data_IF_009390973163
#
_entry.id   IF_009390973163
#
_cell.length_a   1.000
_cell.length_b   1.000
_cell.length_c   1.000
_cell.angle_alpha   90.00
_cell.angle_beta   90.00
_cell.angle_gamma   90.00
#
_symmetry.space_group_name_H-M   'P 1'
#
loop_
_entity.id
_entity.type
_entity.pdbx_description
1 polymer ?
#
# COMPACT_ATOMS: atom_id res chain seq x y z
N UNK A 1 -31.77 2.29 -16.65
CA UNK A 1 -30.29 1.70 -16.54
C UNK A 1 -29.92 2.17 -14.88
N UNK A 2 -29.62 1.43 -14.04
CA UNK A 2 -28.69 1.76 -13.05
C UNK A 2 -27.95 2.76 -13.17
N UNK A 3 -27.71 4.00 -12.16
CA UNK A 3 -26.87 4.71 -12.41
C UNK A 3 -25.90 3.84 -11.63
N UNK A 4 -24.74 3.44 -12.20
CA UNK A 4 -22.93 2.92 -11.63
C UNK A 4 -22.64 4.16 -10.73
N UNK A 5 -22.98 4.03 -9.33
CA UNK A 5 -22.08 4.90 -8.77
C UNK A 5 -20.31 5.02 -9.08
N UNK A 6 -19.57 6.24 -8.64
CA UNK A 6 -18.94 6.03 -9.02
C UNK A 6 -17.69 5.42 -7.82
N UNK A 7 -16.81 4.16 -7.72
CA UNK A 7 -16.17 3.41 -6.85
C UNK A 7 -15.38 4.39 -5.72
N UNK A 8 -15.09 4.78 -4.74
CA UNK A 8 -14.46 5.33 -4.07
C UNK A 8 -13.02 4.67 -3.48
N UNK A 9 -12.28 5.54 -3.47
CA UNK A 9 -10.81 5.24 -2.86
C UNK A 9 -10.51 5.97 -1.97
N UNK A 10 -10.16 5.64 -0.26
CA UNK A 10 -10.15 6.78 0.69
C UNK A 10 -8.63 6.76 0.41
N UNK A 11 -7.81 7.47 1.31
CA UNK A 11 -6.63 7.65 0.97
C UNK A 11 -6.31 9.40 1.85
N UNK A 12 -5.26 8.70 2.93
CA UNK A 12 -4.37 9.77 3.55
C UNK A 12 -2.57 8.80 3.58
N UNK A 13 -1.97 10.11 3.19
CA UNK A 13 -0.63 9.84 3.33
C UNK A 13 -0.06 11.40 3.67
N UNK A 14 0.96 11.09 4.85
CA UNK A 14 1.30 11.97 6.24
C UNK A 14 3.21 11.39 5.97
N UNK A 15 3.58 12.13 6.85
CA UNK A 15 4.84 12.49 7.31
C UNK A 15 4.34 12.84 8.78
N UNK A 16 5.07 11.86 9.57
CA UNK A 16 4.99 11.93 10.93
C UNK A 16 5.62 12.38 11.63
N UNK A 17 5.82 12.96 13.20
CA UNK A 17 6.82 13.92 13.51
C UNK A 17 8.42 13.13 13.47
N UNK A 18 8.43 11.62 13.89
CA UNK A 18 9.19 11.20 14.45
C UNK A 18 10.00 10.88 12.39
N UNK A 19 9.30 11.88 11.46
CA UNK A 19 10.07 11.27 9.69
C UNK A 19 9.94 9.99 9.17
N UNK A 20 8.50 9.12 10.30
CA UNK A 20 8.58 8.08 9.23
C UNK A 20 7.17 8.29 8.59
N UNK A 21 6.42 7.94 7.69
CA UNK A 21 5.81 7.93 6.16
C UNK A 21 4.29 6.45 6.81
N UNK A 22 3.26 7.38 7.17
CA UNK A 22 2.48 6.73 7.73
C UNK A 22 0.73 6.95 6.03
N UNK A 23 0.69 5.77 5.88
CA UNK A 23 0.20 5.75 4.58
C UNK A 23 -1.07 5.14 4.66
N UNK A 24 -2.44 5.44 4.06
CA UNK A 24 -3.62 4.26 4.18
C UNK A 24 -4.42 4.36 3.42
N UNK A 25 -4.85 3.77 2.58
CA UNK A 25 -5.78 3.54 1.37
C UNK A 25 -7.23 2.69 1.46
N UNK A 26 -8.09 2.66 1.47
CA UNK A 26 -9.51 1.49 1.48
C UNK A 26 -10.10 1.91 0.46
N UNK A 27 -10.83 0.78 -0.35
CA UNK A 27 -11.97 0.69 -1.04
C UNK A 27 -13.28 -0.08 -0.22
N UNK A 28 -14.26 0.46 -0.51
CA UNK A 28 -15.52 -0.78 0.05
C UNK A 28 -15.71 -1.31 -1.26
N UNK A 29 -16.06 -2.43 -0.80
CA UNK A 29 -16.77 -3.32 -2.27
C UNK A 29 -17.97 -4.44 -1.65
N UNK A 30 -18.87 -4.38 -2.67
CA UNK A 30 -19.72 -5.52 -3.08
C UNK A 30 -19.80 -6.56 -1.90
N UNK A 31 -19.94 -6.91 -0.80
CA UNK A 31 -19.67 -8.24 -0.49
C UNK A 31 -19.99 -9.25 -1.46
N UNK A 32 -21.14 -9.54 -1.87
CA UNK A 32 -21.17 -10.35 -3.75
C UNK A 32 -20.08 -10.93 -4.46
N UNK A 33 -18.99 -9.57 -4.51
CA UNK A 33 -17.68 -9.53 -4.92
C UNK A 33 -16.63 -9.75 -4.31
N UNK A 34 -16.71 -9.76 -3.09
CA UNK A 34 -15.30 -9.77 -1.78
C UNK A 34 -15.60 -10.92 -0.70
N UNK A 35 -16.59 -11.85 -0.74
CA UNK A 35 -16.91 -12.93 0.18
C UNK A 35 -15.88 -13.59 0.41
N UNK A 36 -15.03 -14.03 -0.14
CA UNK A 36 -14.24 -14.49 0.22
C UNK A 36 -12.37 -13.90 -0.27
N UNK A 37 -12.47 -12.77 -0.14
CA UNK A 37 -11.52 -11.77 0.04
C UNK A 37 -10.80 -11.95 1.63
N UNK A 38 -9.49 -12.63 1.15
CA UNK A 38 -8.38 -12.67 2.72
C UNK A 38 -8.03 -11.51 2.86
N UNK A 39 -6.70 -11.60 3.91
CA UNK A 39 -5.89 -10.46 3.90
C UNK A 39 -4.54 -11.23 3.05
N UNK A 40 -4.98 -12.36 3.06
CA UNK A 40 -3.92 -13.04 2.07
C UNK A 40 -3.90 -13.17 0.19
N UNK A 41 -5.29 -13.33 0.25
CA UNK A 41 -5.68 -13.13 -1.40
C UNK A 41 -5.16 -11.69 -1.37
N UNK A 42 -5.90 -10.38 -1.08
CA UNK A 42 -5.13 -8.72 -1.08
C UNK A 42 -4.04 -8.71 -1.33
N UNK A 43 -2.62 -9.59 -0.98
CA UNK A 43 -1.39 -9.12 -0.59
C UNK A 43 -1.30 -9.86 -2.21
N UNK A 44 -1.72 -11.23 -2.38
CA UNK A 44 -1.36 -12.01 -3.29
C UNK A 44 -1.96 -11.01 -5.18
N UNK A 45 -3.23 -10.32 -5.14
CA UNK A 45 -3.48 -9.50 -5.63
C UNK A 45 -2.53 -8.07 -5.65
N UNK A 46 -2.48 -7.87 -4.84
CA UNK A 46 -1.12 -6.61 -4.53
C UNK A 46 -0.14 -6.45 -5.60
N UNK A 47 0.95 -7.98 -5.50
CA UNK A 47 2.20 -8.22 -5.59
C UNK A 47 1.51 -8.55 -7.30
N UNK A 48 0.41 -8.99 -7.81
CA UNK A 48 0.37 -9.27 -9.11
C UNK A 48 -0.22 -7.70 -9.88
N UNK A 49 -0.81 -6.90 -9.20
CA UNK A 49 -0.83 -6.02 -10.11
C UNK A 49 0.22 -5.19 -9.47
N UNK A 50 1.37 -4.79 -8.56
CA UNK A 50 2.45 -4.22 -8.88
C UNK A 50 3.69 -4.57 -9.97
N UNK A 51 3.50 -5.85 -10.36
CA UNK A 51 4.70 -6.16 -11.49
C UNK A 51 3.75 -6.12 -12.46
N UNK A 52 2.60 -5.97 -12.87
CA UNK A 52 1.74 -5.68 -13.58
C UNK A 52 1.52 -3.95 -14.42
N UNK A 53 1.63 -3.40 -13.34
CA UNK A 53 1.75 -2.09 -13.11
C UNK A 53 2.96 -1.30 -13.76
N UNK A 54 3.68 -2.38 -13.18
CA UNK A 54 5.79 -1.52 -13.71
C UNK A 54 5.87 -2.19 -14.90
N UNK A 55 5.47 -3.25 -15.85
CA UNK A 55 5.34 -3.77 -17.03
C UNK A 55 6.84 -4.83 -16.67
N UNK A 56 6.73 -5.43 -15.40
CA UNK A 56 7.54 -6.26 -14.57
C UNK A 56 8.70 -5.36 -14.17
N UNK A 57 9.04 -4.05 -14.61
CA UNK A 57 10.32 -3.56 -14.10
C UNK A 57 10.56 -3.55 -12.57
N UNK A 58 9.42 -3.31 -11.83
CA UNK A 58 9.58 -3.91 -10.32
C UNK A 58 9.02 -5.40 -10.19
N UNK A 59 9.58 -6.44 -9.64
CA UNK A 59 8.81 -7.83 -9.56
C UNK A 59 9.19 -8.19 -8.17
N UNK A 60 7.73 -8.63 -7.51
CA UNK A 60 7.57 -9.16 -6.30
C UNK A 60 7.97 -10.59 -6.71
N UNK A 61 8.75 -10.81 -5.33
CA UNK A 61 9.18 -12.23 -5.17
C UNK A 61 8.33 -12.46 -4.09
N UNK A 62 7.93 -13.65 -3.53
CA UNK A 62 7.74 -14.31 -2.25
C UNK A 62 7.86 -15.73 -2.09
N UNK A 63 8.65 -15.91 -0.64
CA UNK A 63 9.56 -17.23 -0.66
C UNK A 63 8.78 -17.09 0.79
N UNK A 64 9.06 -18.54 1.48
CA UNK A 64 9.28 -18.40 2.85
C UNK A 64 9.41 -18.06 3.95
N UNK A 65 10.21 -17.27 3.40
CA UNK A 65 11.52 -16.92 4.15
C UNK A 65 11.67 -15.02 3.90
N UNK A 66 10.97 -14.28 2.88
CA UNK A 66 10.75 -13.15 2.87
C UNK A 66 9.85 -12.73 1.60
N UNK A 67 9.69 -11.89 1.69
CA UNK A 67 8.87 -10.63 0.54
C UNK A 67 9.62 -9.45 -0.10
N UNK A 68 9.99 -9.50 -1.46
CA UNK A 68 10.94 -9.17 -1.89
C UNK A 68 10.50 -7.95 -2.73
N UNK A 69 11.02 -6.46 -3.46
CA UNK A 69 10.19 -6.01 -4.54
C UNK A 69 11.47 -5.87 -5.26
N UNK A 70 12.17 -6.74 -6.28
CA UNK A 70 13.10 -6.60 -7.37
C UNK A 70 13.18 -5.47 -8.55
N UNK A 71 14.00 -4.59 -8.45
CA UNK A 71 14.37 -3.67 -9.82
C UNK A 71 14.85 -5.11 -10.73
N UNK A 72 14.28 -4.91 -11.96
CA UNK A 72 14.87 -6.09 -12.62
C UNK A 72 15.01 -6.77 -12.69
N UNK A 73 13.93 -7.78 -11.46
CA UNK A 73 14.45 -8.80 -10.48
C UNK A 73 15.61 -9.41 -9.69
N UNK A 74 16.43 -8.25 -9.48
CA UNK A 74 17.76 -8.43 -8.81
C UNK A 74 18.38 -7.90 -7.57
N UNK A 75 17.86 -6.37 -7.93
CA UNK A 75 17.79 -4.99 -7.12
C UNK A 75 16.60 -5.26 -6.01
N UNK A 76 16.86 -5.87 -4.70
CA UNK A 76 15.92 -5.66 -3.75
C UNK A 76 15.83 -4.22 -3.60
N UNK A 77 14.63 -3.65 -3.70
CA UNK A 77 14.33 -1.69 -3.66
C UNK A 77 13.61 -1.87 -2.17
N UNK A 78 12.88 -3.16 -2.02
CA UNK A 78 12.00 -3.76 -0.46
C UNK A 78 12.14 -4.65 0.12
N UNK A 79 12.72 -5.38 0.91
CA UNK A 79 12.50 -6.72 1.55
C UNK A 79 11.52 -6.20 2.90
N UNK A 80 10.51 -7.10 3.05
CA UNK A 80 9.69 -7.91 4.08
C UNK A 80 10.36 -9.23 4.42
N UNK A 81 10.05 -9.21 6.46
CA UNK A 81 9.92 -10.65 6.77
C UNK A 81 8.82 -11.27 5.68
N UNK A 82 8.69 -12.50 6.47
CA UNK A 82 7.10 -13.80 6.02
C UNK A 82 6.19 -12.72 6.17
N UNK A 83 5.04 -12.66 5.62
CA UNK A 83 3.74 -12.71 6.28
C UNK A 83 3.20 -13.38 7.32
N UNK A 84 2.59 -12.34 8.45
CA UNK A 84 2.38 -12.70 9.63
C UNK A 84 1.20 -11.92 9.91
N UNK A 85 0.16 -13.16 10.28
CA UNK A 85 -0.97 -12.23 10.83
C UNK A 85 -0.98 -12.28 11.56
N UNK A 86 -1.99 -11.11 11.76
CA UNK A 86 -1.58 -9.81 13.42
C UNK A 86 -3.35 -9.94 13.50
N UNK A 87 -3.69 -10.67 14.03
CA UNK A 87 -5.82 -10.61 14.59
C UNK A 87 -6.26 -10.48 13.12
N UNK A 88 -7.13 -9.49 12.68
CA UNK A 88 -8.15 -9.49 11.28
C UNK A 88 -6.70 -9.02 10.36
N UNK A 89 -5.35 -8.31 10.54
CA UNK A 89 -4.48 -8.02 9.46
C UNK A 89 -3.22 -9.24 9.06
N UNK A 90 -2.86 -8.81 7.76
CA UNK A 90 -1.88 -9.63 7.42
C UNK A 90 -0.36 -8.21 7.22
N UNK A 91 0.44 -8.54 8.25
CA UNK A 91 1.46 -8.05 8.40
C UNK A 91 2.77 -8.00 7.78
N UNK A 92 3.13 -7.48 7.22
CA UNK A 92 4.63 -7.55 6.20
C UNK A 92 5.50 -6.64 6.80
N UNK A 93 6.63 -6.90 8.10
CA UNK A 93 7.91 -5.69 8.48
C UNK A 93 8.96 -6.03 7.52
N UNK A 94 9.06 -4.73 7.45
CA UNK A 94 10.30 -4.26 6.71
C UNK A 94 11.52 -4.64 7.17
N UNK A 95 12.73 -5.36 6.90
CA UNK A 95 13.56 -5.94 7.10
C UNK A 95 14.90 -5.17 5.97
N UNK A 96 14.94 -4.71 4.73
CA UNK A 96 15.67 -4.30 4.05
C UNK A 96 15.57 -3.61 2.68
N UNK A 97 16.24 -3.58 2.30
CA UNK A 97 16.51 -2.72 0.32
C UNK A 97 17.12 -1.54 0.52
N UNK A 98 16.83 -1.00 -0.85
CA UNK A 98 17.83 0.22 -1.19
C UNK A 98 16.99 1.58 -1.19
N UNK A 99 15.02 1.33 -0.91
CA UNK A 99 14.54 2.04 -0.75
C UNK A 99 14.08 2.87 0.68
N UNK A 100 14.86 1.74 1.70
CA UNK A 100 14.89 1.88 2.96
C UNK A 100 15.96 2.55 3.88
N UNK A 101 16.43 3.48 4.89
CA UNK A 101 17.28 3.39 6.10
C UNK A 101 17.79 2.43 6.95
N UNK A 102 18.94 1.93 6.59
CA UNK A 102 19.33 0.74 6.92
C UNK A 102 19.03 0.82 9.09
N UNK A 103 19.28 1.80 9.26
CA UNK A 103 19.04 1.89 10.83
C UNK A 103 17.75 1.95 11.36
N UNK A 104 17.32 2.00 10.19
CA UNK A 104 15.69 1.80 10.72
C UNK A 104 14.67 0.87 10.11
N UNK A 105 15.22 -0.18 9.50
CA UNK A 105 14.45 -1.08 8.59
C UNK A 105 13.58 -1.93 9.11
N UNK A 106 14.27 -2.23 10.37
CA UNK A 106 13.04 -3.03 11.49
C UNK A 106 11.56 -2.58 11.71
N UNK A 107 11.40 -0.75 11.45
CA UNK A 107 10.12 -0.24 12.41
C UNK A 107 9.10 -0.22 11.40
N UNK A 108 9.50 -0.33 10.02
CA UNK A 108 8.48 -0.29 8.84
C UNK A 108 7.62 -1.04 8.70
N UNK A 109 6.39 -1.55 8.16
CA UNK A 109 5.16 -2.23 7.67
C UNK A 109 4.31 -1.80 7.03
N UNK A 110 4.49 -2.78 5.92
CA UNK A 110 3.22 -2.74 4.99
C UNK A 110 2.08 -4.04 5.49
N UNK A 111 0.72 -3.54 6.22
CA UNK A 111 -0.33 -4.78 6.48
C UNK A 111 -1.51 -4.39 5.55
N UNK A 112 -2.18 -5.75 5.45
CA UNK A 112 -3.36 -5.92 4.86
C UNK A 112 -4.41 -5.87 5.41
N UNK A 113 -5.83 -5.76 5.40
CA UNK A 113 -7.18 -5.88 6.45
C UNK A 113 -8.49 -5.90 4.99
N UNK A 114 -8.85 -7.13 5.38
CA UNK A 114 -10.63 -7.30 4.64
C UNK A 114 -11.13 -7.07 6.19
N UNK A 115 -12.75 -6.24 5.84
CA UNK A 115 -13.32 -5.93 7.46
C UNK A 115 -14.47 -6.36 6.94
N UNK A 116 -15.40 -6.71 7.11
CA UNK A 116 -16.94 -6.23 7.31
C UNK A 116 -17.47 -5.43 7.91
N UNK A 117 -17.87 -4.77 6.91
CA UNK A 117 -18.86 -3.49 7.32
C UNK A 117 -20.14 -3.76 7.59
N UNK A 118 -21.29 -2.96 8.73
CA UNK A 118 -22.66 -2.94 9.09
C UNK A 118 -23.04 -3.12 7.67
N UNK A 119 -23.01 -1.58 6.27
CA UNK A 119 -23.58 -2.07 5.32
C UNK A 119 -23.88 -2.72 4.49
N UNK A 120 -23.13 -4.55 4.95
CA UNK A 120 -23.13 -5.59 3.92
C UNK A 120 -21.66 -5.03 3.06
N UNK A 121 -21.09 -4.64 3.24
CA UNK A 121 -19.52 -4.58 2.11
C UNK A 121 -18.47 -4.72 3.01
N UNK A 122 -17.43 -5.48 2.05
CA UNK A 122 -16.55 -5.47 2.49
C UNK A 122 -14.87 -4.64 2.23
N UNK A 123 -14.26 -3.94 3.04
CA UNK A 123 -13.55 -2.82 3.34
C UNK A 123 -11.93 -3.47 3.59
N UNK A 124 -11.90 -3.74 2.00
CA UNK A 124 -10.54 -4.08 1.88
C UNK A 124 -9.40 -2.58 1.75
N UNK A 125 -8.38 -2.77 3.11
CA UNK A 125 -7.43 -1.80 3.24
C UNK A 125 -5.98 -2.27 3.33
N UNK A 126 -5.29 -0.92 2.74
CA UNK A 126 -3.74 -0.94 2.68
C UNK A 126 -3.19 0.17 3.93
N UNK A 127 -2.00 -0.39 4.30
CA UNK A 127 -1.59 0.35 5.20
C UNK A 127 -0.19 -0.12 5.28
N UNK A 128 0.54 1.56 5.52
CA UNK A 128 1.94 1.41 5.32
C UNK A 128 2.30 2.40 6.98
N UNK A 129 2.89 1.60 7.46
CA UNK A 129 3.37 2.07 8.98
C UNK A 129 4.65 2.76 9.12
N UNK A 130 4.88 3.52 9.91
CA UNK A 130 6.49 3.95 10.41
C UNK A 130 7.77 3.09 9.32
N UNK A 131 7.61 3.99 8.07
CA UNK A 131 8.45 3.39 7.11
C UNK A 131 9.61 4.90 6.78
N UNK A 132 10.65 4.39 6.89
CA UNK A 132 11.70 5.43 6.78
C UNK A 132 12.63 5.69 5.08
N UNK A 133 11.59 6.12 4.37
CA UNK A 133 12.40 6.42 3.19
C UNK A 133 13.91 6.85 3.24
N UNK A 134 14.90 5.84 2.41
CA UNK A 134 16.40 6.49 2.49
C UNK A 134 16.25 7.68 1.71
N UNK A 135 15.23 8.29 0.66
CA UNK A 135 15.70 9.76 0.61
C UNK A 135 15.68 10.77 1.57
N UNK A 136 14.81 10.61 2.72
CA UNK A 136 14.97 11.21 3.86
C UNK A 136 16.22 11.44 4.63
N UNK A 137 16.71 10.39 4.11
CA UNK A 137 18.67 10.04 4.96
C UNK A 137 18.90 10.22 6.38
N UNK A 138 17.65 10.68 6.59
CA UNK A 138 18.11 10.62 8.30
C UNK A 138 16.52 10.80 9.14
N UNK A 139 16.71 10.65 10.39
CA UNK A 139 15.56 11.43 11.16
C UNK A 139 15.60 12.89 11.25
N UNK A 140 16.26 13.86 10.88
CA UNK A 140 16.01 15.42 10.59
C UNK A 140 16.48 15.51 8.99
N UNK A 141 15.41 15.49 8.10
CA UNK A 141 15.97 15.38 7.13
C UNK A 141 15.44 17.04 6.39
N UNK A 142 16.34 17.01 5.65
CA UNK A 142 16.67 18.84 4.98
C UNK A 142 15.69 19.17 3.93
N UNK A 143 14.72 20.45 4.46
CA UNK A 143 13.80 20.87 3.25
C UNK A 143 14.16 20.29 1.74
N UNK A 144 15.39 20.18 0.97
CA UNK A 144 15.25 19.89 -0.35
C UNK A 144 14.69 18.27 -0.36
N UNK A 145 15.50 17.87 0.82
CA UNK A 145 15.42 16.02 0.52
C UNK A 145 13.71 15.35 0.80
N UNK A 146 12.96 16.08 2.02
CA UNK A 146 12.01 16.11 1.99
C UNK A 146 11.03 16.68 0.25
N UNK A 147 11.21 17.71 0.47
CA UNK A 147 10.68 18.06 -1.46
C UNK A 147 11.04 16.89 -2.49
N UNK A 148 12.58 16.27 -2.46
CA UNK A 148 12.99 15.25 -3.41
C UNK A 148 11.98 14.12 -2.89
N UNK A 149 11.55 13.74 -1.93
CA UNK A 149 10.70 12.58 -1.26
C UNK A 149 9.60 12.55 -1.94
N UNK A 150 8.69 13.75 -1.52
CA UNK A 150 7.23 13.78 -1.70
C UNK A 150 6.73 14.05 -3.15
N UNK A 151 7.60 14.66 -4.29
CA UNK A 151 7.65 14.38 -5.80
C UNK A 151 7.99 13.02 -6.05
N UNK A 152 8.72 12.12 -5.51
CA UNK A 152 9.05 10.89 -6.21
C UNK A 152 8.18 9.63 -5.60
N UNK A 153 8.30 9.50 -4.48
CA UNK A 153 8.68 8.18 -4.06
C UNK A 153 6.73 8.22 -3.65
N UNK A 154 6.63 9.27 -2.14
CA UNK A 154 5.50 9.38 -2.08
C UNK A 154 4.13 9.56 -3.09
N UNK A 155 4.81 9.77 -4.18
CA UNK A 155 4.13 10.32 -5.96
C UNK A 155 3.99 9.12 -6.30
N UNK A 156 4.45 8.23 -6.56
CA UNK A 156 4.34 6.58 -7.42
C UNK A 156 3.66 6.18 -5.83
N UNK A 157 4.05 5.85 -5.01
CA UNK A 157 3.68 4.94 -3.72
C UNK A 157 1.66 5.10 -3.80
N UNK A 158 1.67 5.98 -3.62
CA UNK A 158 0.51 6.62 -3.51
C UNK A 158 -0.40 6.14 -5.47
N UNK A 159 0.04 6.70 -6.13
CA UNK A 159 -0.25 6.25 -7.97
C UNK A 159 -0.78 4.92 -7.56
N UNK A 160 0.46 3.54 -7.25
CA UNK A 160 0.62 2.56 -7.01
C UNK A 160 -0.81 2.22 -6.30
N UNK A 161 -0.74 2.48 -5.30
CA UNK A 161 -2.25 1.97 -4.48
C UNK A 161 -3.32 2.03 -4.80
N UNK A 162 -3.83 3.38 -5.26
CA UNK A 162 -4.67 3.74 -6.10
C UNK A 162 -5.01 3.49 -6.95
N UNK A 163 -3.91 2.58 -8.07
CA UNK A 163 -4.66 2.05 -9.73
C UNK A 163 -4.49 0.65 -9.08
N UNK A 164 -4.18 -0.11 -7.74
CA UNK A 164 -3.97 -1.18 -7.43
C UNK A 164 -5.65 -1.36 -6.88
N UNK A 165 -6.09 -0.43 -6.12
CA UNK A 165 -7.64 -0.89 -5.95
C UNK A 165 -8.56 -0.82 -6.93
N UNK A 166 -8.35 0.15 -7.89
CA UNK A 166 -8.81 0.39 -8.51
C UNK A 166 -9.15 -0.98 -9.95
N UNK A 167 -7.92 -1.51 -9.49
CA UNK A 167 -7.98 -2.81 -10.73
C UNK A 167 -8.88 -4.20 -9.74
N UNK A 168 -8.33 -3.88 -8.68
CA UNK A 168 -9.14 -5.23 -7.56
C UNK A 168 -10.71 -5.45 -7.28
N UNK A 169 -10.70 -4.25 -7.84
CA UNK A 169 -12.61 -4.09 -7.58
C UNK A 169 -13.10 -4.39 -9.17
N UNK A 170 -12.11 -3.83 -10.30
CA UNK A 170 -12.75 -4.53 -12.08
C UNK A 170 -12.20 -6.29 -11.91
N UNK A 171 -11.53 -6.59 -11.74
CA UNK A 171 -10.79 -8.13 -11.19
C UNK A 171 -11.87 -8.84 -10.24
N UNK A 172 -12.14 -8.49 -9.39
CA UNK A 172 -13.63 -9.07 -8.77
C UNK A 172 -15.04 -8.90 -9.44
N UNK A 173 -15.05 -8.26 -11.40
CA UNK A 173 -16.52 -8.62 -11.69
C UNK A 173 -17.16 -6.49 -11.67
N UNK A 174 -16.33 -5.74 -10.93
CA UNK A 174 -16.67 -4.55 -10.51
C UNK A 174 -16.98 -3.60 -11.66
N UNK A 175 -18.51 -3.26 -12.01
CA UNK A 175 -18.59 -2.71 -13.25
C UNK A 175 -18.88 -1.35 -13.20
N UNK A 176 -18.37 -0.31 -11.92
CA UNK A 176 -18.17 0.85 -11.69
C UNK A 176 -17.57 1.99 -13.09
N UNK A 177 -18.59 2.75 -13.70
CA UNK A 177 -18.26 3.79 -14.85
C UNK A 177 -16.89 4.76 -13.60
N UNK A 178 -16.88 4.86 -13.26
CA UNK A 178 -15.42 5.87 -12.50
C UNK A 178 -14.92 5.39 -11.05
N UNK A 179 -14.07 5.52 -11.20
CA UNK A 179 -13.08 5.36 -9.91
C UNK A 179 -12.32 7.15 -9.33
N UNK A 180 -12.89 7.31 -8.15
CA UNK A 180 -12.47 8.48 -7.51
C UNK A 180 -11.71 7.99 -5.87
N UNK A 181 -11.03 9.42 -5.90
CA UNK A 181 -9.90 9.08 -4.65
C UNK A 181 -10.27 10.33 -3.75
N UNK A 182 -10.89 10.05 -2.07
CA UNK A 182 -11.42 11.01 -1.55
C UNK A 182 -10.41 11.19 -0.57
N UNK A 183 -9.97 11.74 0.01
CA UNK A 183 -8.85 12.53 1.29
C UNK A 183 -9.31 11.95 2.67
N UNK A 184 -9.04 11.91 3.21
CA UNK A 184 -9.30 11.35 4.75
C UNK A 184 -8.04 11.49 5.87
N UNK A 185 -8.46 11.86 6.74
CA UNK A 185 -7.97 12.09 7.85
C UNK A 185 -7.91 11.08 8.87
N UNK A 186 -7.04 9.69 9.39
CA UNK A 186 -6.73 8.64 10.16
C UNK A 186 -5.76 9.03 11.10
N UNK A 187 -4.95 9.78 10.84
CA UNK A 187 -3.39 10.04 11.54
C UNK A 187 -2.82 11.12 11.26
N UNK A 188 -2.69 12.44 12.64
CA UNK A 188 -2.11 13.54 12.29
C UNK A 188 -0.47 13.32 11.63
N UNK A 189 -0.11 14.43 10.77
CA UNK A 189 1.10 14.49 10.37
C UNK A 189 0.99 15.34 9.10
N UNK A 190 1.96 15.92 8.72
CA UNK A 190 2.39 16.75 7.60
C UNK A 190 2.02 16.24 6.44
N UNK A 191 1.30 16.84 5.35
CA UNK A 191 1.33 16.34 3.98
C UNK A 191 2.33 15.38 2.95
N UNK A 192 1.99 14.49 2.76
CA UNK A 192 2.96 14.15 1.52
C UNK A 192 2.70 14.89 0.32
#
# INVERSE_FOLDING_TARGET
>A
MPILQPQQIACQQVLVEDNSVFSIQWTDLPSELAADLTPEALLGHYLAAIRRMTGGLIQPVQTTENVSFNLFGRLPLLCFLPPEPERDWLALRICGGLLVQRDQCDRGELAFNCSALDSGRIRATLRLSDYCPLLLGSPNPSAVRRWLYRLTQATLHRLVTVRFLAQLYRCLGGTAAKVTTVQVAVREGLPT
#
